data_IF_522458034197
#
_entry.id   IF_522458034197
#
_cell.length_a   1.000
_cell.length_b   1.000
_cell.length_c   1.000
_cell.angle_alpha   90.00
_cell.angle_beta   90.00
_cell.angle_gamma   90.00
#
_symmetry.space_group_name_H-M   'P 1'
#
loop_
_entity.id
_entity.type
_entity.pdbx_description
1 polymer ?
#
# COMPACT_ATOMS: atom_id res chain seq x y z
N UNK A 1 0.78 2.60 17.37
CA UNK A 1 1.99 2.74 17.23
C UNK A 1 2.74 3.80 16.08
N UNK A 2 4.21 4.13 16.37
CA UNK A 2 5.27 4.83 15.88
C UNK A 2 5.95 3.71 15.40
N UNK A 3 6.27 4.05 14.30
CA UNK A 3 8.03 2.99 13.52
C UNK A 3 8.83 4.35 12.94
N UNK A 4 9.76 3.88 12.99
CA UNK A 4 11.43 4.71 12.25
C UNK A 4 11.14 3.73 10.79
N UNK A 5 11.08 4.11 9.78
CA UNK A 5 11.74 3.38 9.02
C UNK A 5 12.80 3.86 8.05
N UNK A 6 13.74 3.48 7.10
CA UNK A 6 14.45 3.98 6.29
C UNK A 6 14.36 3.48 4.82
N UNK A 7 14.19 4.87 4.20
CA UNK A 7 13.70 4.39 2.66
C UNK A 7 14.71 3.66 1.72
N UNK A 8 14.79 2.61 1.48
CA UNK A 8 15.82 1.58 0.65
C UNK A 8 16.15 2.41 -0.54
N UNK A 9 15.23 3.07 -1.24
CA UNK A 9 15.53 3.84 -2.56
C UNK A 9 15.90 5.58 -2.15
N UNK A 10 16.13 5.95 -1.36
CA UNK A 10 16.65 7.05 -1.29
C UNK A 10 17.22 7.43 -0.06
N UNK A 11 17.55 6.36 0.84
CA UNK A 11 18.19 6.39 2.14
C UNK A 11 17.24 7.42 3.53
N UNK A 12 16.60 8.25 2.96
CA UNK A 12 15.29 8.92 3.59
C UNK A 12 15.26 8.19 5.09
N UNK A 13 15.08 8.97 6.08
CA UNK A 13 15.02 8.32 7.48
C UNK A 13 13.56 9.11 7.89
N UNK A 14 12.53 7.85 8.11
CA UNK A 14 11.35 8.86 7.94
C UNK A 14 10.59 8.05 9.70
N UNK A 15 9.87 8.85 11.01
CA UNK A 15 9.35 8.44 11.91
C UNK A 15 7.60 8.76 10.72
N UNK A 16 6.82 7.59 11.49
CA UNK A 16 5.43 7.45 10.89
C UNK A 16 4.78 6.55 11.99
N UNK A 17 3.50 7.50 12.47
CA UNK A 17 2.43 6.89 13.13
C UNK A 17 1.44 6.75 12.77
N UNK A 18 0.64 5.26 13.05
CA UNK A 18 -0.41 5.02 12.44
C UNK A 18 -1.27 3.67 13.56
N UNK A 19 -2.30 3.59 13.12
CA UNK A 19 -2.87 2.23 14.69
C UNK A 19 -2.42 0.77 14.53
N UNK A 20 -2.19 0.46 15.65
CA UNK A 20 -1.99 -1.30 16.03
C UNK A 20 -2.46 -2.14 15.38
N UNK A 21 -3.91 -1.69 15.09
CA UNK A 21 -5.20 -2.60 14.20
C UNK A 21 -4.68 -2.52 12.69
N UNK A 22 -4.36 -1.21 11.86
CA UNK A 22 -3.49 -1.62 10.59
C UNK A 22 -2.75 -2.12 10.55
N UNK A 23 -1.49 -1.91 11.55
CA UNK A 23 -0.19 -2.66 11.51
C UNK A 23 -0.63 -4.51 11.70
N UNK A 24 -0.76 -4.58 12.25
CA UNK A 24 -1.32 -6.23 12.22
C UNK A 24 -2.82 -7.05 11.72
N UNK A 25 -3.53 -6.32 11.22
CA UNK A 25 -4.75 -6.65 10.93
C UNK A 25 -4.92 -5.94 9.49
N UNK A 26 -4.44 -5.16 8.68
CA UNK A 26 -4.59 -4.46 7.47
C UNK A 26 -3.13 -4.66 6.67
N UNK A 27 -2.95 -3.85 5.68
CA UNK A 27 -2.23 -2.88 5.02
C UNK A 27 -1.23 -1.71 5.48
N UNK A 28 -0.32 -1.72 5.53
CA UNK A 28 0.27 0.06 5.44
C UNK A 28 1.44 0.20 4.60
N UNK A 29 0.47 1.64 3.87
CA UNK A 29 1.37 2.11 3.00
C UNK A 29 1.75 3.13 3.01
N UNK A 30 2.95 3.85 3.42
CA UNK A 30 3.32 4.93 3.56
C UNK A 30 4.16 5.73 2.50
N UNK A 31 3.96 6.60 2.56
CA UNK A 31 4.67 8.12 1.73
C UNK A 31 5.59 8.48 2.16
N UNK A 32 6.73 8.48 1.58
CA UNK A 32 8.56 8.78 1.92
C UNK A 32 8.54 10.51 1.50
N UNK A 33 9.01 11.27 2.63
CA UNK A 33 9.62 12.60 1.97
C UNK A 33 10.55 12.75 0.77
N UNK A 34 11.36 11.63 1.21
CA UNK A 34 12.78 12.03 0.37
C UNK A 34 12.28 11.40 -1.39
N UNK A 35 11.84 10.18 -1.49
CA UNK A 35 11.19 9.74 -3.39
C UNK A 35 10.37 10.35 -3.62
N UNK A 36 9.37 10.25 -2.24
CA UNK A 36 7.59 11.03 -2.95
C UNK A 36 6.83 9.31 -3.15
N UNK A 37 7.42 8.82 -3.14
CA UNK A 37 7.13 7.23 -3.58
C UNK A 37 6.58 6.61 -1.99
N UNK A 38 5.12 5.53 -2.74
CA UNK A 38 4.51 4.92 -1.85
C UNK A 38 5.16 3.30 -1.26
N UNK A 39 5.95 3.62 0.04
CA UNK A 39 6.28 2.22 0.58
C UNK A 39 5.73 1.58 1.24
N UNK A 40 5.45 0.29 1.18
CA UNK A 40 4.55 -1.17 1.64
C UNK A 40 5.84 -1.16 3.14
N UNK A 41 4.77 -1.03 4.14
CA UNK A 41 5.29 -0.89 5.57
C UNK A 41 4.96 -2.75 5.90
N UNK A 42 3.57 -2.59 5.78
CA UNK A 42 2.81 -4.52 6.46
C UNK A 42 1.73 -4.68 5.49
N UNK A 43 1.85 -6.29 5.08
CA UNK A 43 0.81 -6.67 4.67
C UNK A 43 0.30 -7.48 5.40
N UNK A 44 -0.63 -7.73 6.09
CA UNK A 44 -0.85 -9.20 6.62
C UNK A 44 -2.46 -9.69 6.05
N UNK A 45 -2.88 -9.22 4.98
CA UNK A 45 -3.95 -9.89 3.91
C UNK A 45 -3.63 -10.15 2.48
N UNK A 46 -2.18 -10.12 2.72
CA UNK A 46 -1.50 -11.05 1.51
C UNK A 46 -1.86 -10.42 -0.02
N UNK A 47 -2.22 -8.89 0.41
CA UNK A 47 -2.51 -7.77 -1.13
C UNK A 47 -1.48 -7.76 -1.67
N UNK A 48 -0.25 -8.01 -1.74
CA UNK A 48 0.94 -8.04 -2.92
C UNK A 48 1.90 -8.86 -2.78
N UNK A 49 1.68 -10.02 -2.61
CA UNK A 49 2.17 -11.20 -2.10
C UNK A 49 1.81 -12.36 -2.96
N UNK A 50 0.90 -12.18 -4.31
CA UNK A 50 0.68 -12.79 -5.21
C UNK A 50 1.41 -12.05 -6.43
N UNK A 51 2.24 -12.25 -7.43
CA UNK A 51 2.20 -11.54 -8.90
C UNK A 51 1.45 -11.66 -9.55
N UNK A 52 0.03 -11.59 -9.25
CA UNK A 52 -1.45 -11.54 -9.89
C UNK A 52 -2.10 -10.23 -9.16
N UNK A 53 -1.67 -9.78 -8.29
CA UNK A 53 -2.07 -8.85 -7.44
C UNK A 53 -2.90 -7.48 -8.86
N UNK A 54 -4.08 -7.32 -9.01
CA UNK A 54 -4.80 -6.35 -9.83
C UNK A 54 -6.24 -6.12 -9.51
N UNK A 55 -6.18 -4.25 -9.14
CA UNK A 55 -7.56 -3.72 -8.63
C UNK A 55 -8.49 -4.50 -9.39
N UNK A 56 -8.36 -5.38 -10.35
CA UNK A 56 -9.96 -5.85 -11.00
C UNK A 56 -10.20 -6.99 -10.25
N UNK A 57 -9.26 -8.11 -10.37
CA UNK A 57 -9.25 -8.85 -9.15
C UNK A 57 -9.98 -8.79 -7.41
N UNK A 58 -8.92 -7.89 -7.04
CA UNK A 58 -9.42 -7.14 -5.65
C UNK A 58 -11.39 -7.08 -5.57
N UNK A 59 -11.29 -6.25 -6.73
CA UNK A 59 -13.17 -5.75 -6.74
C UNK A 59 -13.47 -6.78 -6.76
N UNK A 60 -13.23 -7.75 -8.21
CA UNK A 60 -13.87 -8.90 -8.31
C UNK A 60 -14.13 -9.90 -6.70
N UNK A 61 -13.25 -10.02 -6.21
CA UNK A 61 -13.55 -10.92 -4.96
C UNK A 61 -14.11 -10.09 -3.87
N UNK A 62 -14.54 -8.85 -3.66
CA UNK A 62 -15.26 -8.33 -2.76
C UNK A 62 -16.49 -8.34 -3.00
N UNK A 63 -16.88 -8.55 -4.40
CA UNK A 63 -18.18 -8.18 -5.52
C UNK A 63 -18.31 -6.52 -5.54
N UNK A 64 -17.60 -5.89 -5.94
CA UNK A 64 -17.08 -4.19 -6.21
C UNK A 64 -16.92 -4.78 -7.61
N UNK A 65 -18.16 -3.58 -8.71
CA UNK A 65 -18.12 -3.11 -9.57
C UNK A 65 -17.13 -2.54 -10.58
N UNK A 66 -15.93 -2.40 -11.09
CA UNK A 66 -15.04 -1.19 -11.68
C UNK A 66 -15.60 -1.24 -12.90
N UNK A 67 -15.63 0.54 -13.34
CA UNK A 67 -15.59 1.13 -14.54
C UNK A 67 -14.65 1.54 -14.60
N UNK A 68 -14.08 0.83 -16.11
CA UNK A 68 -13.40 1.25 -16.94
C UNK A 68 -13.57 2.27 -17.51
N UNK A 69 -13.09 3.95 -17.31
CA UNK A 69 -12.89 5.07 -18.35
C UNK A 69 -11.84 5.12 -19.10
N UNK A 70 -12.16 4.90 -20.42
CA UNK A 70 -11.19 4.99 -21.17
C UNK A 70 -11.36 6.15 -21.93
N UNK A 71 -10.59 7.40 -21.62
CA UNK A 71 -10.96 8.38 -22.45
C UNK A 71 -9.96 8.24 -23.37
N UNK A 72 -10.58 8.15 -24.70
CA UNK A 72 -10.17 8.16 -26.07
C UNK A 72 -10.51 9.67 -26.29
N UNK A 73 -8.49 10.35 -26.19
CA UNK A 73 -8.37 11.70 -26.37
C UNK A 73 -7.41 11.85 -27.76
#
# INVERSE_FOLDING_TARGET
LAIIFTCTVCDTRSAKKFSERSYRHGVVIVKCPGCQNHHLIADNLGFFEDDRWDVEKLAAERGDEINKVDDDN
#
